data_IF_244547948587
#
_entry.id   IF_244547948587
#
_cell.length_a   1.000
_cell.length_b   1.000
_cell.length_c   1.000
_cell.angle_alpha   90.00
_cell.angle_beta   90.00
_cell.angle_gamma   90.00
#
_symmetry.space_group_name_H-M   'P 1'
#
loop_
_entity.id
_entity.type
_entity.pdbx_description
1 polymer ?
#
# COMPACT_ATOMS: atom_id res chain seq x y z
N UNK A 1 -7.89 -0.94 7.72
CA UNK A 1 -7.03 -1.78 7.52
C UNK A 1 -4.90 -1.41 7.94
N UNK A 2 -5.02 -2.36 8.26
CA UNK A 2 -3.55 -2.12 8.70
C UNK A 2 -2.23 -2.98 7.50
N UNK A 3 -2.22 -1.88 6.53
CA UNK A 3 -1.38 -2.25 5.52
C UNK A 3 0.25 -1.79 5.25
N UNK A 4 0.26 -3.19 5.00
CA UNK A 4 2.21 -2.88 4.91
C UNK A 4 2.61 -2.97 3.43
N UNK A 5 3.41 -1.77 3.01
CA UNK A 5 3.95 -2.00 1.72
C UNK A 5 5.39 -2.10 2.20
N UNK A 6 6.17 -2.45 0.76
CA UNK A 6 7.34 -2.80 0.86
C UNK A 6 8.15 -3.83 -0.81
N UNK A 7 9.36 -2.91 -0.63
CA UNK A 7 10.11 -3.39 -1.60
C UNK A 7 11.43 -3.72 -1.49
N UNK A 8 12.32 -4.33 -2.33
CA UNK A 8 13.75 -4.88 -1.68
C UNK A 8 14.48 -3.20 -1.71
N UNK A 9 14.11 -2.34 -2.45
CA UNK A 9 14.55 -1.12 -2.44
C UNK A 9 14.55 -0.51 -0.50
N UNK A 10 13.61 -0.83 -0.03
CA UNK A 10 13.12 -0.60 1.59
C UNK A 10 14.30 -1.36 2.53
N UNK A 11 14.65 -2.20 1.96
CA UNK A 11 15.48 -2.68 3.34
C UNK A 11 16.99 -3.54 2.63
N UNK A 12 18.03 -4.01 3.46
CA UNK A 12 19.38 -4.28 2.75
C UNK A 12 19.53 -5.24 1.87
N UNK A 13 18.44 -6.46 2.11
CA UNK A 13 18.20 -7.38 0.23
C UNK A 13 17.50 -8.07 1.11
N UNK A 14 17.44 -9.03 -0.26
CA UNK A 14 16.09 -9.98 0.01
C UNK A 14 16.03 -10.86 0.83
N UNK A 15 16.60 -11.49 1.80
CA UNK A 15 16.79 -12.07 3.03
C UNK A 15 15.61 -11.21 4.02
N UNK A 16 16.47 -10.36 4.23
CA UNK A 16 15.64 -9.13 5.74
C UNK A 16 14.43 -8.68 5.01
N UNK A 17 14.41 -8.36 3.85
CA UNK A 17 12.61 -8.77 3.06
C UNK A 17 11.97 -9.78 3.38
N UNK A 18 12.44 -10.49 3.43
CA UNK A 18 11.64 -12.12 3.57
C UNK A 18 11.31 -12.09 5.05
N UNK A 19 12.51 -12.10 6.10
CA UNK A 19 12.52 -11.73 7.35
C UNK A 19 11.36 -10.82 8.15
N UNK A 20 11.28 -9.38 7.16
CA UNK A 20 10.40 -8.55 8.06
C UNK A 20 9.23 -8.61 7.49
N UNK A 21 9.05 -9.14 6.53
CA UNK A 21 7.83 -9.83 5.93
C UNK A 21 6.98 -10.87 6.98
N UNK A 22 7.54 -11.82 6.69
CA UNK A 22 7.22 -13.04 7.88
C UNK A 22 6.98 -12.12 9.22
N UNK A 23 7.84 -11.50 9.65
CA UNK A 23 7.18 -10.89 10.99
C UNK A 23 6.48 -10.50 10.89
N UNK A 24 5.78 -9.42 10.22
CA UNK A 24 4.70 -8.92 9.88
C UNK A 24 3.64 -9.27 9.85
N UNK A 25 3.43 -10.46 8.78
CA UNK A 25 2.42 -11.77 8.35
C UNK A 25 1.96 -12.21 9.91
N UNK A 26 2.93 -12.33 10.94
CA UNK A 26 2.87 -12.96 12.46
C UNK A 26 2.16 -11.96 12.86
N UNK A 27 3.01 -10.40 12.59
CA UNK A 27 1.85 -9.68 14.31
C UNK A 27 0.61 -9.22 13.74
N UNK A 28 0.28 -9.29 12.50
CA UNK A 28 -1.05 -9.05 12.33
C UNK A 28 -1.60 -7.93 11.34
N UNK A 29 -0.67 -7.59 9.84
CA UNK A 29 -1.04 -6.75 9.62
C UNK A 29 -2.37 -7.46 8.46
N UNK A 30 -2.92 -6.84 7.69
CA UNK A 30 -4.24 -7.05 6.81
C UNK A 30 -4.32 -7.23 5.79
N UNK A 31 -3.11 -6.59 5.08
CA UNK A 31 -3.10 -6.25 3.55
C UNK A 31 -1.37 -6.51 3.40
N UNK A 32 -1.27 -7.27 2.55
CA UNK A 32 0.70 -6.26 2.03
C UNK A 32 0.64 -6.00 0.34
N UNK A 33 1.08 -4.83 -0.08
CA UNK A 33 1.74 -4.68 -1.16
C UNK A 33 3.01 -4.63 -1.26
N UNK A 34 4.06 -5.89 -2.26
CA UNK A 34 4.43 -5.74 -2.98
C UNK A 34 5.20 -5.17 -3.84
N UNK A 35 6.06 -3.93 -3.96
CA UNK A 35 6.27 -2.63 -4.63
C UNK A 35 7.72 -2.78 -4.83
N UNK A 36 8.03 -3.11 -5.99
CA UNK A 36 9.26 -2.90 -6.97
C UNK A 36 9.49 -1.92 -7.90
N UNK A 37 10.06 -0.41 -6.89
CA UNK A 37 10.06 0.57 -7.79
C UNK A 37 10.73 1.77 -7.16
N UNK A 38 12.16 1.83 -8.13
CA UNK A 38 13.05 3.04 -7.61
C UNK A 38 14.50 2.51 -8.49
N UNK A 39 15.24 3.20 -7.36
CA UNK A 39 16.68 2.57 -7.31
C UNK A 39 16.61 1.89 -7.02
N UNK A 40 17.37 0.79 -7.10
CA UNK A 40 17.99 -0.90 -6.63
C UNK A 40 16.13 -1.88 -6.40
N UNK A 41 15.30 -1.21 -7.19
CA UNK A 41 14.29 -2.17 -7.25
C UNK A 41 14.90 -3.45 -8.16
N UNK A 42 14.09 -4.64 -7.65
CA UNK A 42 14.48 -6.24 -8.30
C UNK A 42 13.71 -5.58 -9.66
N UNK A 43 14.16 -6.33 -10.64
CA UNK A 43 13.23 -6.11 -12.59
C UNK A 43 13.54 -7.84 -12.77
N UNK A 44 12.38 -8.01 -13.75
CA UNK A 44 12.54 -9.20 -14.43
C UNK A 44 12.46 -10.31 -13.98
N UNK A 45 13.28 -11.86 -13.93
CA UNK A 45 13.17 -12.87 -13.51
C UNK A 45 13.46 -12.98 -11.76
N UNK A 46 14.07 -11.38 -11.53
CA UNK A 46 14.25 -11.93 -9.81
C UNK A 46 13.41 -11.19 -8.97
N UNK A 47 12.72 -10.13 -10.11
CA UNK A 47 11.04 -9.59 -9.29
C UNK A 47 10.64 -10.63 -9.09
N UNK A 48 10.21 -10.95 -10.34
CA UNK A 48 8.77 -12.55 -10.36
C UNK A 48 9.19 -13.81 -9.00
N UNK A 49 10.84 -14.11 -9.17
CA UNK A 49 10.81 -14.99 -8.79
C UNK A 49 10.71 -14.44 -7.15
N UNK A 50 11.04 -13.65 -6.58
CA UNK A 50 10.66 -12.78 -5.27
C UNK A 50 8.65 -12.67 -5.05
N UNK A 51 8.44 -12.58 -5.64
CA UNK A 51 7.21 -12.30 -6.00
C UNK A 51 6.54 -13.39 -5.58
N UNK A 52 7.07 -14.81 -5.91
CA UNK A 52 6.47 -16.00 -5.93
C UNK A 52 6.22 -16.61 -4.44
N UNK A 53 7.63 -15.98 -3.96
CA UNK A 53 7.71 -16.11 -2.50
C UNK A 53 7.06 -15.70 -1.44
N UNK A 54 7.05 -14.17 -1.66
CA UNK A 54 5.87 -13.38 -1.04
C UNK A 54 4.28 -13.86 -1.27
N UNK A 55 4.12 -14.35 -2.27
CA UNK A 55 2.75 -14.95 -2.46
C UNK A 55 2.28 -16.15 -1.64
N UNK A 56 3.63 -16.95 -2.01
CA UNK A 56 3.32 -18.62 -1.09
C UNK A 56 3.14 -17.90 0.81
N UNK A 57 4.35 -17.10 1.30
CA UNK A 57 3.88 -16.61 2.00
C UNK A 57 3.24 -15.71 2.88
N UNK A 58 2.56 -14.90 1.95
CA UNK A 58 1.44 -14.02 2.42
C UNK A 58 -0.25 -14.94 1.95
N UNK A 59 -0.19 -15.73 1.59
CA UNK A 59 -1.19 -17.40 1.36
C UNK A 59 -1.30 -17.72 2.75
N UNK A 60 -0.16 -18.18 3.51
CA UNK A 60 0.14 -19.67 4.20
C UNK A 60 -0.32 -18.17 5.33
N UNK A 61 -0.77 -17.17 5.71
CA UNK A 61 -0.92 -16.07 6.99
C UNK A 61 -2.35 -15.61 6.52
N UNK A 62 -3.02 -16.02 5.29
CA UNK A 62 -4.28 -15.29 5.08
C UNK A 62 -4.30 -14.09 4.65
N UNK A 63 -3.18 -13.40 4.23
CA UNK A 63 -3.04 -11.89 3.75
C UNK A 63 -3.31 -11.41 2.46
N UNK A 64 -4.53 -10.95 1.99
CA UNK A 64 -3.83 -10.80 0.96
C UNK A 64 -3.10 -10.07 0.06
N UNK A 65 -2.55 -10.24 -1.24
CA UNK A 65 -1.27 -9.61 -1.83
C UNK A 65 -1.81 -8.81 -2.81
N UNK A 66 -1.51 -7.22 -2.59
CA UNK A 66 -1.45 -6.74 -4.16
C UNK A 66 -0.13 -6.36 -4.77
N UNK A 67 -0.14 -6.18 -5.83
CA UNK A 67 0.88 -5.98 -6.50
C UNK A 67 1.10 -4.42 -7.28
N UNK A 68 1.80 -3.16 -6.93
CA UNK A 68 2.37 -1.98 -7.42
C UNK A 68 2.38 -2.35 -9.09
N UNK A 69 1.17 -1.65 -9.56
CA UNK A 69 1.07 -1.38 -11.04
C UNK A 69 1.64 -2.50 -12.22
N UNK A 70 2.19 -3.27 -11.89
CA UNK A 70 2.43 -4.48 -12.94
C UNK A 70 1.67 -5.81 -12.95
N UNK A 71 0.64 -5.39 -14.02
CA UNK A 71 -0.17 -6.25 -13.89
C UNK A 71 0.09 -7.11 -14.78
N UNK A 72 0.91 -7.80 -15.26
CA UNK A 72 1.50 -8.70 -15.35
C UNK A 72 1.98 -9.67 -14.18
N UNK A 73 2.81 -9.30 -13.89
CA UNK A 73 3.19 -9.38 -12.43
C UNK A 73 2.39 -10.63 -11.48
N UNK A 74 1.04 -9.52 -11.53
CA UNK A 74 -0.43 -9.38 -10.43
C UNK A 74 -0.69 -11.26 -10.62
N UNK A 75 -0.77 -11.28 -12.55
CA UNK A 75 -1.98 -12.48 -13.16
C UNK A 75 -0.93 -13.46 -13.28
N UNK A 76 0.51 -13.10 -13.16
CA UNK A 76 1.67 -14.11 -12.99
C UNK A 76 1.70 -15.26 -11.85
N UNK A 77 1.38 -14.22 -10.95
CA UNK A 77 1.27 -14.57 -9.45
C UNK A 77 0.50 -15.21 -8.39
N UNK A 78 -1.03 -15.06 -9.18
CA UNK A 78 -1.99 -14.57 -8.84
C UNK A 78 -2.79 -13.84 -7.45
N UNK A 79 -2.05 -12.77 -7.89
CA UNK A 79 -2.01 -11.89 -6.41
C UNK A 79 -4.10 -11.52 -6.14
N UNK A 80 -3.64 -10.82 -5.07
CA UNK A 80 -5.79 -10.47 -4.91
C UNK A 80 -6.16 -9.40 -5.44
N UNK A 81 -5.02 -8.19 -5.89
CA UNK A 81 -5.58 -7.14 -5.98
C UNK A 81 -3.80 -6.14 -6.69
N UNK A 82 -4.07 -5.26 -7.16
CA UNK A 82 -3.72 -4.24 -7.88
C UNK A 82 -3.73 -2.99 -7.78
N UNK A 83 -2.78 -2.28 -7.35
CA UNK A 83 -2.73 -0.77 -6.98
C UNK A 83 -2.31 0.18 -8.26
N UNK A 84 -2.96 1.26 -8.67
CA UNK A 84 -2.27 1.98 -9.43
C UNK A 84 -2.03 3.60 -8.98
N UNK A 85 -1.30 3.82 -9.48
CA UNK A 85 -0.96 5.57 -9.38
C UNK A 85 -1.52 6.88 -10.73
N UNK A 86 -1.38 7.83 -10.41
CA UNK A 86 -2.13 8.72 -11.14
C UNK A 86 -1.17 9.03 -12.56
N UNK A 87 -0.34 8.21 -12.94
CA UNK A 87 0.32 8.00 -13.89
C UNK A 87 0.78 6.29 -14.58
N UNK A 88 0.45 5.78 -14.34
CA UNK A 88 0.03 4.24 -14.34
C UNK A 88 -0.76 3.65 -15.34
N UNK A 89 -1.47 4.59 -16.16
CA UNK A 89 -2.29 4.59 -17.34
C UNK A 89 -3.58 4.82 -17.13
N UNK A 90 -4.93 4.74 -17.81
CA UNK A 90 -5.85 5.49 -17.51
C UNK A 90 -7.19 4.34 -16.99
N UNK A 91 -7.81 4.84 -15.75
CA UNK A 91 -8.03 4.00 -14.64
C UNK A 91 -9.20 2.60 -15.65
N UNK A 92 -9.75 3.08 -16.12
CA UNK A 92 -10.63 2.48 -17.15
C UNK A 92 -10.10 1.27 -17.42
N UNK A 93 -9.18 1.44 -18.20
CA UNK A 93 -8.34 0.72 -18.96
C UNK A 93 -7.46 -0.38 -18.28
N UNK A 94 -7.53 -0.03 -17.24
CA UNK A 94 -6.54 -0.81 -15.97
C UNK A 94 -7.53 -1.71 -15.16
N UNK A 95 -8.54 -1.34 -15.17
CA UNK A 95 -9.66 -2.14 -14.63
C UNK A 95 -9.82 -3.20 -15.41
N UNK A 96 -10.59 -2.93 -16.89
CA UNK A 96 -10.70 -3.57 -17.90
C UNK A 96 -9.51 -4.98 -17.85
N UNK A 97 -8.33 -4.61 -17.38
CA UNK A 97 -7.32 -5.51 -17.62
C UNK A 97 -7.35 -6.41 -16.24
N UNK A 98 -7.54 -5.84 -15.15
CA UNK A 98 -7.40 -6.36 -13.96
C UNK A 98 -8.27 -7.97 -13.13
N UNK A 99 -9.29 -8.28 -14.21
CA UNK A 99 -9.84 -8.96 -14.38
C UNK A 99 -10.35 -9.03 -12.88
N UNK A 100 -9.97 -10.32 -12.21
CA UNK A 100 -11.04 -10.62 -10.88
C UNK A 100 -9.94 -10.17 -10.04
N UNK A 101 -9.39 -9.04 -9.81
CA UNK A 101 -8.20 -8.11 -8.98
C UNK A 101 -9.09 -7.57 -8.56
N UNK A 102 -8.65 -6.87 -6.89
CA UNK A 102 -9.57 -5.89 -6.54
C UNK A 102 -8.70 -4.79 -6.70
N UNK A 103 -8.92 -3.32 -7.16
CA UNK A 103 -8.13 -2.57 -7.66
C UNK A 103 -8.24 -1.31 -6.16
N UNK A 104 -7.09 -0.87 -5.96
CA UNK A 104 -6.83 0.32 -5.29
C UNK A 104 -5.91 1.45 -6.31
N UNK A 105 -6.25 2.91 -6.03
CA UNK A 105 -6.23 3.81 -6.96
C UNK A 105 -5.61 5.18 -5.72
N UNK A 106 -3.97 5.68 -6.12
CA UNK A 106 -3.74 7.14 -5.77
C UNK A 106 -4.61 7.89 -5.74
N UNK A 107 -4.92 8.54 -5.02
CA UNK A 107 -5.31 10.09 -4.61
C UNK A 107 -4.59 11.12 -3.40
N UNK A 108 -4.65 12.09 -4.45
CA UNK A 108 -3.64 13.39 -3.33
C UNK A 108 -4.53 14.45 -3.55
N UNK A 109 -5.51 14.66 -3.86
CA UNK A 109 -6.33 16.03 -4.31
C UNK A 109 -7.74 15.55 -4.53
N UNK A 110 -8.73 16.47 -4.18
CA UNK A 110 -10.16 16.34 -4.66
C UNK A 110 -9.86 16.32 -6.23
N UNK A 111 -9.09 17.18 -6.86
CA UNK A 111 -9.35 16.98 -8.45
C UNK A 111 -9.04 15.33 -9.15
N UNK A 112 -7.68 15.19 -8.88
CA UNK A 112 -7.82 13.67 -8.72
C UNK A 112 -8.75 12.61 -8.64
N UNK A 113 -9.64 12.72 -6.95
CA UNK A 113 -10.62 12.03 -7.22
C UNK A 113 -11.69 12.23 -7.55
N UNK A 114 -11.93 13.12 -8.04
CA UNK A 114 -13.52 13.45 -8.95
C UNK A 114 -12.89 13.31 -10.78
N UNK A 115 -11.79 12.43 -11.10
CA UNK A 115 -11.21 11.76 -12.20
C UNK A 115 -12.07 10.12 -12.05
N UNK A 116 -12.00 10.32 -10.72
CA UNK A 116 -12.32 8.33 -10.52
C UNK A 116 -13.64 8.47 -9.87
N UNK A 117 -13.78 8.85 -9.11
CA UNK A 117 -14.96 9.01 -8.58
C UNK A 117 -16.49 8.50 -9.23
N UNK A 118 -16.55 8.52 -10.35
CA UNK A 118 -17.61 7.56 -11.25
C UNK A 118 -17.02 6.50 -11.98
N UNK A 119 -15.52 5.71 -11.94
CA UNK A 119 -15.17 5.21 -12.81
C UNK A 119 -16.01 3.51 -11.90
N UNK A 120 -16.52 2.91 -12.23
CA UNK A 120 -17.24 1.57 -11.61
C UNK A 120 -15.74 0.48 -11.81
N UNK A 121 -15.32 -0.41 -10.67
CA UNK A 121 -14.41 -1.46 -10.58
C UNK A 121 -13.25 -0.79 -9.20
N UNK A 122 -13.11 0.26 -8.87
CA UNK A 122 -12.41 0.90 -7.75
C UNK A 122 -12.71 0.44 -6.92
N UNK A 123 -12.25 -0.46 -5.83
CA UNK A 123 -12.26 -0.83 -4.41
C UNK A 123 -12.27 0.02 -3.60
N UNK A 124 -11.11 0.12 -3.31
CA UNK A 124 -10.68 1.33 -2.56
C UNK A 124 -9.42 2.80 -3.11
N UNK A 125 -9.43 3.47 -2.50
CA UNK A 125 -8.35 4.77 -2.69
C UNK A 125 -7.14 4.61 -1.30
N UNK A 126 -6.44 5.02 -1.99
CA UNK A 126 -4.52 5.49 -1.31
C UNK A 126 -4.65 6.71 -1.33
N UNK A 127 -5.34 7.41 -0.41
CA UNK A 127 -4.83 8.73 -0.02
C UNK A 127 -4.01 9.78 0.63
N UNK A 128 -2.92 10.31 -0.07
CA UNK A 128 -1.65 10.91 0.65
C UNK A 128 -0.89 11.47 -0.28
N UNK A 129 0.55 12.11 0.05
CA UNK A 129 0.77 11.70 1.22
C UNK A 129 0.29 12.41 2.24
N UNK A 130 -0.03 12.02 3.32
CA UNK A 130 -0.59 12.63 4.61
C UNK A 130 0.85 14.05 5.06
N UNK A 131 2.10 12.66 5.02
CA UNK A 131 2.99 14.07 6.02
C UNK A 131 3.63 13.50 4.87
N UNK A 132 5.16 14.49 4.98
CA UNK A 132 6.33 14.27 4.16
C UNK A 132 6.60 12.77 4.75
N UNK A 133 7.81 12.50 3.13
CA UNK A 133 8.27 10.92 3.08
C UNK A 133 9.03 11.22 2.12
N UNK A 134 10.21 10.39 2.36
CA UNK A 134 11.29 9.74 1.72
C UNK A 134 11.16 8.40 0.71
N UNK A 135 10.03 7.91 1.90
CA UNK A 135 10.09 6.12 1.05
C UNK A 135 9.69 6.12 -0.75
N UNK A 136 9.11 7.12 -1.05
CA UNK A 136 8.74 7.49 -2.46
C UNK A 136 9.61 8.57 -3.10
N UNK A 137 10.32 8.43 -4.18
CA UNK A 137 11.06 9.27 -4.57
C UNK A 137 10.33 10.17 -5.36
N UNK A 138 9.13 9.84 -5.64
CA UNK A 138 7.88 10.70 -6.49
C UNK A 138 6.93 11.29 -5.56
N UNK A 139 7.44 11.18 -4.36
CA UNK A 139 6.19 11.68 -3.42
C UNK A 139 5.75 12.75 -3.68
N UNK A 140 4.58 13.73 -3.86
CA UNK A 140 3.73 14.45 -4.11
C UNK A 140 3.93 15.78 -2.76
N UNK A 141 3.63 16.73 -2.50
CA UNK A 141 3.59 17.89 -1.38
C UNK A 141 2.95 16.91 -0.30
N UNK A 142 2.86 17.07 1.02
CA UNK A 142 1.68 16.42 1.88
C UNK A 142 0.78 17.27 1.69
N UNK A 143 -0.39 16.64 2.25
CA UNK A 143 -1.67 17.13 2.31
C UNK A 143 -2.29 17.12 3.55
N UNK A 144 -1.60 16.97 4.64
CA UNK A 144 -2.09 16.95 5.96
C UNK A 144 -3.35 16.17 6.45
N UNK A 145 -3.22 16.40 7.74
CA UNK A 145 -4.74 15.36 8.09
C UNK A 145 -5.87 16.89 7.93
N UNK A 146 -5.87 17.72 7.35
CA UNK A 146 -6.70 18.94 6.79
C UNK A 146 -7.37 17.99 5.21
N UNK A 147 -6.42 17.94 4.41
CA UNK A 147 -6.77 17.50 2.94
C UNK A 147 -7.15 16.35 3.23
N UNK A 148 -6.64 15.54 4.05
CA UNK A 148 -7.02 13.79 4.41
C UNK A 148 -8.75 14.09 4.39
N UNK A 149 -9.05 15.05 5.73
CA UNK A 149 -10.60 15.09 6.03
C UNK A 149 -11.64 15.51 4.91
N UNK A 150 -10.92 16.34 4.36
CA UNK A 150 -11.64 16.92 3.17
C UNK A 150 -11.95 15.95 1.75
N UNK A 151 -10.86 14.70 1.83
CA UNK A 151 -11.22 13.75 0.56
C UNK A 151 -12.08 12.74 1.31
N UNK A 152 -12.12 12.61 3.14
CA UNK A 152 -13.30 11.94 3.39
C UNK A 152 -14.50 12.40 3.28
N UNK A 153 -14.71 13.65 2.99
CA UNK A 153 -16.09 14.01 3.12
C UNK A 153 -16.49 13.72 1.85
N UNK A 154 -15.85 13.65 0.63
CA UNK A 154 -16.54 13.81 -0.60
C UNK A 154 -16.60 12.29 -1.00
N UNK A 155 -15.49 10.91 -0.79
CA UNK A 155 -15.08 10.09 -1.15
C UNK A 155 -16.54 8.96 -0.66
N UNK A 156 -16.89 8.34 -1.78
CA UNK A 156 -17.61 7.27 -1.36
C UNK A 156 -17.06 5.65 -1.76
N UNK A 157 -15.25 5.75 -1.49
CA UNK A 157 -14.78 4.88 -1.55
C UNK A 157 -14.05 4.18 -0.10
N UNK A 158 -13.49 3.36 -0.05
CA UNK A 158 -13.02 3.42 0.96
C UNK A 158 -11.40 3.92 1.11
N UNK A 159 -11.45 4.31 2.19
CA UNK A 159 -10.18 5.32 2.38
C UNK A 159 -8.99 4.43 3.21
N UNK A 160 -7.63 4.31 2.63
CA UNK A 160 -6.38 3.77 3.20
C UNK A 160 -5.52 5.06 2.72
N UNK A 161 -5.01 6.23 4.65
CA UNK A 161 -3.96 6.68 4.45
C UNK A 161 -2.52 6.44 4.25
N UNK A 162 -2.15 7.48 3.15
CA UNK A 162 -0.62 7.20 3.11
C UNK A 162 0.53 7.58 3.17
N UNK A 163 1.25 7.85 3.25
CA UNK A 163 2.74 8.89 3.40
C UNK A 163 3.04 9.43 4.72
N UNK A 164 4.36 8.75 4.68
CA UNK A 164 4.88 9.86 6.50
C UNK A 164 4.29 9.09 7.45
N UNK A 165 3.38 8.25 7.66
CA UNK A 165 2.80 7.78 8.91
C UNK A 165 3.59 6.87 9.67
N UNK A 166 3.87 7.41 10.76
CA UNK A 166 4.79 6.39 11.57
C UNK A 166 3.66 6.45 13.34
N UNK A 167 4.53 6.01 14.35
CA UNK A 167 4.13 5.51 15.34
C UNK A 167 3.36 6.40 16.59
N UNK A 168 3.56 8.02 16.40
CA UNK A 168 3.85 8.97 16.41
C UNK A 168 2.69 9.63 16.23
N UNK A 169 1.90 9.67 14.93
CA UNK A 169 1.37 10.19 14.29
C UNK A 169 0.31 9.41 13.80
N UNK A 170 0.29 8.28 13.83
CA UNK A 170 -0.86 7.11 13.50
C UNK A 170 -2.08 7.58 14.00
N UNK A 171 -2.05 8.02 15.53
CA UNK A 171 -3.58 8.40 16.06
C UNK A 171 -4.32 8.95 15.56
N UNK A 172 -3.29 9.87 15.01
CA UNK A 172 -4.15 11.86 14.23
C UNK A 172 -5.06 11.20 13.10
N UNK A 173 -4.24 10.34 12.48
CA UNK A 173 -4.91 9.40 10.85
C UNK A 173 -5.88 8.63 11.39
N UNK A 174 -5.80 7.43 12.32
CA UNK A 174 -6.97 7.15 12.50
C UNK A 174 -8.38 8.12 13.11
N UNK A 175 -7.72 8.50 13.92
CA UNK A 175 -8.96 9.42 14.06
C UNK A 175 -10.00 10.05 13.33
N UNK A 176 -9.18 10.16 12.16
CA UNK A 176 -10.15 10.97 11.45
C UNK A 176 -11.34 10.02 10.20
N UNK A 177 -11.42 8.58 10.58
CA UNK A 177 -12.15 7.75 10.44
C UNK A 177 -11.96 7.02 9.16
N UNK A 178 -10.57 7.29 8.77
CA UNK A 178 -10.24 6.49 7.69
C UNK A 178 -10.27 4.98 7.73
N UNK A 179 -10.95 4.11 6.51
CA UNK A 179 -10.59 2.37 6.64
C UNK A 179 -9.34 1.99 7.01
N UNK A 180 -8.66 2.39 7.26
CA UNK A 180 -6.73 2.21 7.45
C UNK A 180 -5.67 3.09 6.57
N UNK A 181 -4.39 2.62 7.35
CA UNK A 181 -3.78 3.46 7.32
C UNK A 181 -2.58 2.08 6.35
N UNK A 182 -1.87 2.74 5.20
CA UNK A 182 -0.78 1.99 4.64
C UNK A 182 0.97 2.88 5.05
N UNK A 183 1.55 1.79 5.06
CA UNK A 183 2.73 2.37 6.03
C UNK A 183 4.31 1.76 5.05
N UNK A 184 4.97 2.17 4.56
CA UNK A 184 6.67 1.20 4.78
C UNK A 184 7.37 1.53 5.64
N UNK A 185 8.08 2.54 6.40
CA UNK A 185 9.29 2.71 7.44
C UNK A 185 8.93 2.52 8.27
N UNK A 186 7.64 2.93 9.17
CA UNK A 186 7.29 2.35 10.26
C UNK A 186 7.21 0.98 10.80
N UNK A 187 7.32 -0.04 9.50
CA UNK A 187 7.11 -1.43 9.54
C UNK A 187 8.85 -1.82 9.50
N UNK A 188 9.23 -1.35 8.10
CA UNK A 188 10.43 -1.63 7.66
C UNK A 188 11.83 -1.73 8.17
N UNK A 189 11.99 -0.72 9.05
CA UNK A 189 12.94 -0.11 10.07
C UNK A 189 12.45 -0.02 11.29
N UNK A 190 11.30 -1.08 11.80
CA UNK A 190 10.92 -1.27 13.15
C UNK A 190 12.01 -1.94 13.83
N UNK A 191 12.67 -2.09 15.18
CA UNK A 191 13.49 -2.57 15.96
C UNK A 191 12.77 -4.07 16.27
N UNK A 192 11.30 -3.32 16.68
CA UNK A 192 10.07 -4.70 17.10
C UNK A 192 8.78 -4.40 16.30
N UNK A 193 8.81 -5.20 15.23
CA UNK A 193 7.37 -5.03 14.75
C UNK A 193 6.33 -5.76 15.13
N UNK A 194 7.08 -6.70 16.17
CA UNK A 194 5.38 -7.01 17.00
C UNK A 194 5.09 -6.08 17.98
N UNK A 195 5.62 -5.43 18.85
CA UNK A 195 4.93 -4.35 19.45
C UNK A 195 4.81 -3.22 18.05
N UNK A 196 5.27 -2.74 17.29
CA UNK A 196 4.42 -1.66 16.58
C UNK A 196 2.79 -2.18 16.08
N UNK A 197 3.07 -3.12 15.55
CA UNK A 197 1.42 -3.85 15.51
C UNK A 197 0.75 -4.08 16.18
N UNK A 198 1.25 -4.50 17.66
CA UNK A 198 0.52 -4.76 18.24
C UNK A 198 -0.27 -3.08 19.47
N UNK A 199 0.32 -2.00 19.02
CA UNK A 199 0.38 -0.79 19.84
C UNK A 199 -0.68 -0.49 18.66
N UNK A 200 -0.38 -0.58 16.99
CA UNK A 200 -1.75 -0.16 16.43
C UNK A 200 -2.57 -1.07 16.16
N UNK A 201 -3.14 -2.12 16.41
CA UNK A 201 -4.04 -2.78 16.86
C UNK A 201 -5.29 -2.29 18.27
N UNK A 202 -4.15 -2.12 19.06
CA UNK A 202 -4.92 -1.16 19.88
C UNK A 202 -5.67 0.05 19.94
N UNK A 203 -5.00 0.77 19.02
CA UNK A 203 -5.85 2.25 18.36
C UNK A 203 -6.74 1.89 17.92
N UNK A 204 -7.09 0.56 17.32
CA UNK A 204 -8.05 0.57 16.18
C UNK A 204 -9.35 0.24 16.86
#
# INVERSE_FOLDING_TARGET
ARYFIMGTQDVADEAEFLRILNQALRSGITLFQYREKGQGALVGQKKLQLAKQVRALTAQYHVPLVIDDDMALAHAIAADGIHFGQDDGRPVDNIKQSGNLFVGVSVSNQQEYQRIAHVAGIDHIGVGPIFATTSKSDAKPPIGISGLSQLIRIAHHPIVAIGGIQRDNLSKVLSTGVDGAAVISMISQSEDIQKTLADWRNRT
#
